data_IF_795462118881
#
_entry.id   IF_795462118881
#
_cell.length_a   1.000
_cell.length_b   1.000
_cell.length_c   1.000
_cell.angle_alpha   90.00
_cell.angle_beta   90.00
_cell.angle_gamma   90.00
#
_symmetry.space_group_name_H-M   'P 1'
#
loop_
_entity.id
_entity.type
_entity.pdbx_description
1 polymer ?
#
# COMPACT_ATOMS: atom_id res chain seq x y z
N UNK A 1 12.17 -9.14 11.16
CA UNK A 1 12.06 -7.44 11.01
C UNK A 1 11.76 -6.81 9.63
N UNK A 2 10.51 -5.99 9.81
CA UNK A 2 10.47 -5.26 8.54
C UNK A 2 11.44 -3.70 7.88
N UNK A 3 12.59 -4.14 7.14
CA UNK A 3 12.87 -2.71 6.63
C UNK A 3 11.91 -1.97 5.72
N UNK A 4 12.37 -0.08 5.73
CA UNK A 4 11.61 0.78 4.61
C UNK A 4 13.33 1.63 4.43
N UNK A 5 12.94 0.94 2.64
CA UNK A 5 14.01 1.92 2.53
C UNK A 5 13.36 2.08 0.73
N UNK A 6 13.14 3.60 0.94
CA UNK A 6 12.31 4.34 -0.26
C UNK A 6 12.75 3.76 -1.87
N UNK A 7 11.77 3.80 -2.77
CA UNK A 7 11.82 3.24 -3.89
C UNK A 7 12.05 1.71 -4.58
N UNK A 8 11.98 1.00 -3.20
CA UNK A 8 11.93 -0.55 -3.69
C UNK A 8 10.83 -1.38 -3.52
N UNK A 9 10.19 -2.24 -4.63
CA UNK A 9 9.71 -2.76 -4.70
C UNK A 9 9.89 -4.48 -4.34
N UNK A 10 9.34 -5.27 -5.97
CA UNK A 10 9.90 -6.52 -5.35
C UNK A 10 10.45 -7.07 -5.63
N UNK A 11 12.06 -7.05 -5.09
CA UNK A 11 13.09 -7.41 -5.26
C UNK A 11 13.94 -7.58 -4.18
N UNK A 12 14.30 -9.17 -4.32
CA UNK A 12 15.43 -9.20 -3.38
C UNK A 12 16.36 -8.45 -3.45
N UNK A 13 17.28 -7.93 -2.52
CA UNK A 13 18.27 -6.74 -2.12
C UNK A 13 18.99 -7.17 -1.37
N UNK A 14 20.42 -6.60 -0.46
CA UNK A 14 21.29 -6.46 0.29
C UNK A 14 20.45 -6.27 1.51
N UNK A 15 19.35 -6.11 2.14
CA UNK A 15 18.46 -5.82 3.17
C UNK A 15 18.44 -7.06 3.88
N UNK A 16 17.84 -7.55 2.39
CA UNK A 16 17.46 -9.41 3.38
C UNK A 16 18.85 -10.06 4.17
N UNK A 17 19.88 -9.77 3.11
CA UNK A 17 21.11 -10.61 3.93
C UNK A 17 21.68 -9.53 5.27
N UNK A 18 21.15 -8.63 5.78
CA UNK A 18 21.30 -8.04 6.52
C UNK A 18 20.38 -8.48 8.11
N UNK A 19 19.69 -9.17 8.08
CA UNK A 19 18.24 -9.16 9.07
C UNK A 19 17.17 -8.64 8.84
N UNK A 20 16.54 -8.36 7.87
CA UNK A 20 15.36 -8.03 7.13
C UNK A 20 14.65 -9.35 6.53
N UNK A 21 13.57 -9.74 7.25
CA UNK A 21 12.86 -10.67 6.83
C UNK A 21 11.67 -10.57 5.83
N UNK A 22 11.48 -9.27 5.58
CA UNK A 22 10.82 -8.18 4.68
C UNK A 22 11.02 -6.83 4.37
N UNK A 23 10.65 -6.28 3.20
CA UNK A 23 11.06 -4.71 3.00
C UNK A 23 9.77 -4.12 2.45
N UNK A 24 9.48 -3.36 2.59
CA UNK A 24 8.26 -2.11 1.98
C UNK A 24 7.97 -2.24 0.65
N UNK A 25 6.83 -3.13 0.06
CA UNK A 25 6.41 -2.67 -1.15
C UNK A 25 6.27 -1.69 -1.84
N UNK A 26 7.07 -0.26 -2.44
CA UNK A 26 6.55 1.23 -2.82
C UNK A 26 5.70 1.19 -3.64
N UNK A 27 5.77 0.00 -5.13
CA UNK A 27 5.04 0.03 -5.80
C UNK A 27 3.59 -0.54 -6.09
N UNK A 28 3.01 -1.10 -5.02
CA UNK A 28 1.96 -1.76 -4.64
C UNK A 28 0.91 -0.19 -4.99
N UNK A 29 1.37 0.61 -4.03
CA UNK A 29 0.16 1.86 -4.53
C UNK A 29 0.18 1.96 -5.46
N UNK A 30 1.06 2.22 -6.36
CA UNK A 30 0.36 2.52 -7.78
C UNK A 30 -0.31 1.52 -8.42
N UNK A 31 0.02 0.19 -8.47
CA UNK A 31 -0.66 -0.96 -9.34
C UNK A 31 -1.92 -1.29 -8.79
N UNK A 32 -2.38 -0.93 -7.67
CA UNK A 32 -3.59 -0.73 -7.07
C UNK A 32 -4.43 0.03 -7.62
N UNK A 33 -4.17 1.33 -7.21
CA UNK A 33 -4.68 2.68 -8.42
C UNK A 33 -5.03 2.34 -9.45
N UNK A 34 -3.97 1.60 -10.67
CA UNK A 34 -4.21 1.56 -12.26
C UNK A 34 -5.41 0.49 -12.11
N UNK A 35 -6.16 -0.70 -11.07
CA UNK A 35 -6.44 -2.01 -10.89
C UNK A 35 -8.12 -1.28 -10.47
N UNK A 36 -8.18 -0.31 -10.14
CA UNK A 36 -9.77 -0.19 -9.40
C UNK A 36 -11.05 0.35 -10.25
N UNK A 37 -10.58 0.32 -11.43
CA UNK A 37 -11.76 0.22 -12.56
C UNK A 37 -12.20 -1.37 -12.81
N UNK A 38 -10.74 -2.01 -12.71
CA UNK A 38 -10.97 -3.23 -13.27
C UNK A 38 -9.82 -4.24 -12.79
N UNK A 39 -11.03 -5.27 -11.91
CA UNK A 39 -9.67 -5.73 -11.05
C UNK A 39 -9.05 -6.54 -11.58
N UNK A 40 -9.17 -7.11 -13.01
CA UNK A 40 -8.49 -8.03 -13.69
C UNK A 40 -6.56 -7.16 -14.11
N UNK A 41 -7.08 -6.16 -14.07
CA UNK A 41 -5.39 -5.34 -14.42
C UNK A 41 -4.53 -5.96 -13.34
N UNK A 42 -4.73 -6.36 -12.09
CA UNK A 42 -3.71 -6.26 -11.24
C UNK A 42 -2.88 -7.53 -11.57
N UNK A 43 -3.33 -8.74 -12.41
CA UNK A 43 -2.82 -9.96 -12.81
C UNK A 43 -1.57 -10.08 -13.06
N UNK A 44 -1.09 -9.50 -13.68
CA UNK A 44 0.59 -9.48 -13.88
C UNK A 44 1.44 -8.70 -12.67
N UNK A 45 0.54 -7.89 -11.77
CA UNK A 45 1.45 -7.39 -10.74
C UNK A 45 1.53 -9.14 -9.37
N UNK A 46 0.21 -9.49 -9.35
CA UNK A 46 0.33 -10.68 -8.35
C UNK A 46 1.27 -12.03 -9.16
N UNK A 47 1.18 -12.08 -10.19
CA UNK A 47 1.99 -13.34 -10.97
C UNK A 47 3.61 -13.01 -10.62
N UNK A 48 4.23 -11.54 -10.69
CA UNK A 48 5.17 -11.07 -10.87
C UNK A 48 6.08 -11.37 -8.94
N UNK A 49 4.64 -11.30 -8.21
CA UNK A 49 4.79 -11.30 -6.93
C UNK A 49 4.74 -12.69 -6.54
N UNK A 50 3.80 -13.68 -6.64
CA UNK A 50 4.35 -14.89 -6.83
C UNK A 50 5.11 -15.87 -7.12
N UNK A 51 5.88 -15.10 -8.05
CA UNK A 51 6.97 -15.66 -8.94
C UNK A 51 8.16 -15.35 -8.07
N UNK A 52 8.39 -14.38 -7.87
CA UNK A 52 9.31 -13.49 -6.89
C UNK A 52 9.82 -13.79 -5.47
N UNK A 53 8.52 -13.66 -4.88
CA UNK A 53 8.33 -14.11 -3.57
C UNK A 53 8.52 -15.72 -2.32
N UNK A 54 9.47 -16.23 -2.98
CA UNK A 54 9.69 -17.44 -2.86
C UNK A 54 10.49 -18.15 -1.54
N UNK A 55 11.30 -17.45 -1.29
CA UNK A 55 12.05 -16.94 -0.31
C UNK A 55 12.57 -15.72 0.43
N UNK A 56 11.85 -15.04 0.52
CA UNK A 56 11.72 -13.41 0.95
C UNK A 56 10.21 -13.28 1.01
N UNK A 57 9.84 -12.20 1.67
CA UNK A 57 8.45 -11.57 1.80
C UNK A 57 8.90 -9.94 1.57
N UNK A 58 7.45 -9.36 1.25
CA UNK A 58 7.48 -7.77 0.85
C UNK A 58 6.36 -7.52 1.83
N UNK A 59 5.93 -6.47 2.44
CA UNK A 59 5.32 -5.65 3.16
C UNK A 59 4.28 -4.39 1.82
N UNK A 60 3.49 -5.19 1.03
CA UNK A 60 2.01 -4.21 0.41
C UNK A 60 1.55 -3.06 1.28
N UNK A 61 1.00 -1.81 0.89
CA UNK A 61 0.08 -0.73 1.37
C UNK A 61 -0.40 0.04 0.45
N UNK A 62 -1.00 0.51 0.78
CA UNK A 62 -1.92 1.34 -0.52
C UNK A 62 -2.06 2.51 0.46
N UNK A 63 -2.30 3.06 2.10
CA UNK A 63 -2.12 4.29 2.52
C UNK A 63 -0.42 4.56 3.40
N UNK A 64 -0.13 5.31 3.70
CA UNK A 64 0.69 5.42 4.49
C UNK A 64 0.98 7.27 5.06
N UNK A 65 1.30 7.48 5.99
CA UNK A 65 1.61 8.85 6.23
C UNK A 65 2.95 9.60 5.78
N UNK A 66 3.43 9.28 5.21
CA UNK A 66 4.41 9.69 4.10
C UNK A 66 4.47 9.94 2.79
N UNK A 67 3.01 8.88 2.01
CA UNK A 67 2.48 9.20 0.54
C UNK A 67 1.08 9.91 0.57
N UNK A 68 0.53 9.10 0.92
CA UNK A 68 -0.91 9.86 0.79
C UNK A 68 -2.18 8.76 1.72
N UNK A 69 -3.12 9.10 1.38
CA UNK A 69 -4.56 8.46 1.55
C UNK A 69 -4.74 7.91 0.25
N UNK A 70 -4.87 6.35 0.41
CA UNK A 70 -5.74 5.69 -1.00
C UNK A 70 -7.24 6.28 -0.99
N UNK A 71 -8.33 6.27 -0.18
CA UNK A 71 -9.19 6.92 0.01
C UNK A 71 -9.09 8.65 -0.95
N UNK A 72 -8.63 9.05 -0.52
CA UNK A 72 -8.64 10.54 -1.07
C UNK A 72 -7.98 10.31 -2.10
N UNK A 73 -6.99 10.05 -2.45
CA UNK A 73 -6.58 10.45 -4.13
C UNK A 73 -6.81 9.36 -5.25
N UNK A 74 -6.62 8.37 -5.11
CA UNK A 74 -6.71 6.88 -6.24
C UNK A 74 -8.16 6.55 -5.88
N UNK A 75 -9.14 6.75 -4.34
CA UNK A 75 -10.36 6.02 -4.76
C UNK A 75 -11.62 7.33 -4.69
N UNK A 76 -10.97 8.59 -4.63
CA UNK A 76 -11.23 9.76 -4.68
C UNK A 76 -12.58 9.83 -4.40
N UNK A 77 -12.56 9.59 -3.15
CA UNK A 77 -13.51 9.30 -1.92
C UNK A 77 -14.87 8.93 -2.34
N UNK A 78 -14.81 7.54 -3.36
CA UNK A 78 -15.36 6.86 -3.43
C UNK A 78 -15.57 5.34 -2.52
N UNK A 79 -16.47 5.40 -1.70
CA UNK A 79 -16.11 3.74 -1.16
C UNK A 79 -16.45 2.57 -1.95
N UNK A 80 -16.75 2.09 -3.45
CA UNK A 80 -17.02 1.51 -3.71
C UNK A 80 -15.68 1.11 -4.20
N UNK A 81 -15.11 1.91 -5.08
CA UNK A 81 -13.37 2.19 -4.68
C UNK A 81 -12.69 1.65 -3.72
N UNK A 82 -12.78 2.30 -3.06
CA UNK A 82 -11.74 1.79 -1.41
C UNK A 82 -12.10 0.27 -1.23
N UNK A 83 -13.08 -0.17 -1.39
CA UNK A 83 -13.41 -1.87 -0.75
C UNK A 83 -12.91 -2.38 -2.22
N UNK A 84 -12.38 -2.25 -3.21
CA UNK A 84 -11.96 -3.07 -4.49
C UNK A 84 -10.07 -2.83 -4.32
N UNK A 85 -10.09 -1.49 -3.54
CA UNK A 85 -8.53 -1.17 -3.00
C UNK A 85 -8.59 -2.65 -1.98
N UNK A 86 -8.99 -2.19 -1.02
CA UNK A 86 -9.01 -3.54 0.15
C UNK A 86 -9.07 -4.53 -0.35
N UNK A 87 -10.00 -4.76 -1.18
CA UNK A 87 -9.51 -6.92 -1.91
C UNK A 87 -8.88 -7.02 -2.48
N UNK A 88 -7.89 -5.72 -3.34
CA UNK A 88 -6.48 -5.51 -4.07
C UNK A 88 -5.54 -5.96 -3.02
N UNK A 89 -5.56 -5.45 -1.93
CA UNK A 89 -4.71 -5.35 -1.24
C UNK A 89 -4.91 -7.09 -0.33
N UNK A 90 -5.66 -7.39 -0.15
CA UNK A 90 -5.94 -8.62 1.03
C UNK A 90 -5.31 -9.77 0.22
N UNK A 91 -5.42 -9.64 -1.14
CA UNK A 91 -5.56 -10.46 -2.40
C UNK A 91 -3.93 -10.55 -2.67
N UNK A 92 -3.51 -9.58 -1.98
CA UNK A 92 -1.60 -9.55 -2.79
C UNK A 92 -0.64 -10.78 -2.48
N UNK A 93 -0.02 -11.05 -2.86
CA UNK A 93 0.70 -12.21 -2.32
C UNK A 93 1.77 -11.50 -1.07
N UNK A 94 2.22 -11.97 -0.48
CA UNK A 94 2.73 -11.65 0.91
C UNK A 94 2.33 -10.90 2.33
N UNK A 95 3.03 -10.24 2.90
CA UNK A 95 2.61 -9.45 3.95
C UNK A 95 1.56 -8.18 3.45
N UNK A 96 0.82 -7.63 4.26
CA UNK A 96 0.01 -6.74 3.75
C UNK A 96 -0.05 -5.88 5.58
N UNK A 97 -0.27 -4.22 5.25
CA UNK A 97 -0.43 -3.21 5.86
C UNK A 97 -1.57 -2.35 5.70
N UNK A 98 -2.38 -2.25 6.72
CA UNK A 98 -3.27 -1.41 6.91
C UNK A 98 -3.17 -0.50 7.58
N UNK A 99 -3.06 1.16 7.21
CA UNK A 99 -3.19 2.12 8.00
C UNK A 99 -4.04 2.80 8.59
N UNK A 100 -4.46 3.25 9.29
CA UNK A 100 -5.41 3.76 10.48
C UNK A 100 -6.36 4.65 9.74
N UNK A 101 -7.41 4.17 9.62
CA UNK A 101 -8.38 5.37 9.48
C UNK A 101 -9.04 4.45 7.84
N UNK A 102 -8.27 3.76 7.09
CA UNK A 102 -8.72 3.35 6.10
C UNK A 102 -9.82 1.91 6.26
N UNK A 103 -10.02 1.37 7.18
CA UNK A 103 -10.85 0.73 7.40
C UNK A 103 -12.59 1.24 7.96
N UNK A 104 -12.32 2.69 7.93
CA UNK A 104 -13.53 3.46 8.01
C UNK A 104 -13.80 4.95 6.81
N UNK A 105 -12.35 4.84 6.11
CA UNK A 105 -12.65 5.59 4.94
C UNK A 105 -12.65 7.26 5.47
N UNK A 106 -11.24 6.92 6.18
CA UNK A 106 -10.57 8.58 7.02
C UNK A 106 -10.57 9.35 6.08
N UNK A 107 -11.37 10.31 6.18
CA UNK A 107 -10.91 11.37 5.01
C UNK A 107 -9.49 12.21 5.25
N UNK A 108 -8.46 12.56 4.26
CA UNK A 108 -7.71 14.11 4.46
C UNK A 108 -7.77 15.07 5.39
N UNK A 109 -7.37 15.17 6.35
CA UNK A 109 -7.27 16.15 7.38
C UNK A 109 -6.92 17.69 6.48
N UNK A 110 -6.49 18.59 8.00
CA UNK A 110 -6.01 19.96 7.66
C UNK A 110 -4.56 19.91 7.20
N UNK A 111 -3.84 20.38 6.22
CA UNK A 111 -2.75 21.00 6.27
C UNK A 111 -2.02 21.63 6.82
N UNK A 112 -0.64 22.05 7.36
CA UNK A 112 -0.20 23.30 8.01
C UNK A 112 1.07 23.47 6.83
N UNK A 113 2.26 23.54 7.63
CA UNK A 113 3.53 23.82 6.91
C UNK A 113 3.88 22.32 6.34
N UNK A 114 3.64 21.39 6.56
CA UNK A 114 3.77 20.00 6.30
C UNK A 114 2.40 19.70 5.52
N UNK A 115 2.61 19.17 4.37
CA UNK A 115 1.93 19.16 3.46
C UNK A 115 0.86 17.87 3.52
N UNK A 116 1.97 16.98 3.99
CA UNK A 116 1.39 15.64 4.36
C UNK A 116 0.81 15.27 6.14
N UNK A 117 1.23 16.51 6.57
CA UNK A 117 -0.16 16.27 7.77
C UNK A 117 -1.37 16.06 7.55
N UNK A 118 -1.99 16.29 6.66
CA UNK A 118 -3.74 15.64 6.28
C UNK A 118 -3.46 14.40 6.16
N UNK A 119 -2.56 13.38 5.87
CA UNK A 119 -2.27 11.81 5.96
C UNK A 119 -3.18 11.55 7.53
N UNK A 120 -2.34 12.41 8.38
CA UNK A 120 -2.08 11.55 9.83
C UNK A 120 -3.45 12.56 10.75
N UNK A 121 -4.77 12.79 10.01
CA UNK A 121 -5.72 13.61 10.48
C UNK A 121 -6.32 12.37 11.69
N UNK A 122 -7.21 13.11 12.69
CA UNK A 122 -7.57 12.58 13.55
C UNK A 122 -8.76 11.18 13.34
N UNK A 123 -8.58 10.04 13.87
CA UNK A 123 -9.71 8.82 13.70
C UNK A 123 -10.68 9.05 13.49
N UNK A 124 -11.76 8.51 12.70
CA UNK A 124 -13.31 8.63 12.26
C UNK A 124 -14.29 8.20 13.01
N UNK A 125 -14.18 8.04 14.46
CA UNK A 125 -14.89 7.01 15.57
C UNK A 125 -16.79 7.29 15.20
#
# INVERSE_FOLDING_TARGET
MTGEAWGLGVMKNDYYQNGFDAMINFDFQNEAQKSLDCFANIGETYKLMSNKLTDFNVLSYLSSHDTELFFDKASKQNLNKQKIAGSLLMLSPGAVQIYYGDETARPFGATGSDPLQGTRSDMNW
#
